data_IF_330027116251
#
_entry.id   IF_330027116251
#
_cell.length_a   1.000
_cell.length_b   1.000
_cell.length_c   1.000
_cell.angle_alpha   90.00
_cell.angle_beta   90.00
_cell.angle_gamma   90.00
#
_symmetry.space_group_name_H-M   'P 1'
#
loop_
_entity.id
_entity.type
_entity.pdbx_description
1 polymer ?
#
# COMPACT_ATOMS: atom_id res chain seq x y z
N UNK A 1 -15.09 34.48 -23.99
CA UNK A 1 -14.93 33.67 -22.26
C UNK A 1 -15.86 32.49 -21.64
N UNK A 2 -17.12 33.05 -22.21
CA UNK A 2 -18.32 32.61 -21.32
C UNK A 2 -18.63 31.56 -22.18
N UNK A 3 -18.37 30.83 -23.32
CA UNK A 3 -18.74 29.91 -24.58
C UNK A 3 -17.14 28.68 -23.77
N UNK A 4 -16.40 29.34 -23.48
CA UNK A 4 -15.07 28.20 -22.97
C UNK A 4 -15.17 27.90 -21.68
N UNK A 5 -16.16 28.59 -20.81
CA UNK A 5 -16.23 28.23 -19.88
C UNK A 5 -17.49 27.32 -19.44
N UNK A 6 -18.35 27.28 -20.09
CA UNK A 6 -19.42 26.08 -20.92
C UNK A 6 -18.97 25.53 -20.99
N UNK A 7 -17.98 25.01 -22.05
CA UNK A 7 -17.07 24.14 -22.67
C UNK A 7 -16.36 23.05 -22.01
N UNK A 8 -15.62 23.77 -20.85
CA UNK A 8 -14.83 23.35 -19.78
C UNK A 8 -15.37 22.69 -18.94
N UNK A 9 -16.96 23.27 -18.27
CA UNK A 9 -17.68 22.64 -17.40
C UNK A 9 -17.87 21.15 -17.99
N UNK A 10 -18.04 21.46 -19.48
CA UNK A 10 -19.01 20.04 -19.99
C UNK A 10 -17.76 19.20 -20.19
N UNK A 11 -16.49 19.39 -20.26
CA UNK A 11 -15.67 18.47 -20.52
C UNK A 11 -15.42 17.52 -18.60
N UNK A 12 -15.40 18.65 -18.04
CA UNK A 12 -15.98 18.32 -16.59
C UNK A 12 -16.44 17.39 -15.97
N UNK A 13 -17.28 17.52 -16.06
CA UNK A 13 -18.67 16.78 -16.29
C UNK A 13 -18.77 15.27 -16.93
N UNK A 14 -18.10 15.26 -18.35
CA UNK A 14 -17.81 13.86 -19.00
C UNK A 14 -16.55 13.74 -17.70
N UNK A 15 -15.77 14.11 -17.66
CA UNK A 15 -14.37 13.67 -16.58
C UNK A 15 -15.02 12.57 -15.32
N UNK A 16 -15.85 13.30 -15.24
CA UNK A 16 -16.87 12.73 -13.26
C UNK A 16 -17.72 11.50 -14.05
N UNK A 17 -18.19 11.87 -14.57
CA UNK A 17 -18.63 10.82 -15.05
C UNK A 17 -18.41 9.39 -15.41
N UNK A 18 -17.06 9.72 -16.75
CA UNK A 18 -15.95 8.07 -16.49
C UNK A 18 -15.09 7.84 -15.71
N UNK A 19 -15.10 8.89 -14.21
CA UNK A 19 -13.92 8.94 -13.10
C UNK A 19 -15.20 8.30 -11.98
N UNK A 20 -16.13 8.42 -12.11
CA UNK A 20 -17.15 7.46 -11.15
C UNK A 20 -17.16 6.18 -10.91
N UNK A 21 -17.07 5.47 -11.84
CA UNK A 21 -16.82 3.78 -11.62
C UNK A 21 -15.81 3.45 -11.40
N UNK A 22 -14.77 4.06 -11.68
CA UNK A 22 -13.78 3.59 -11.34
C UNK A 22 -12.98 3.60 -10.02
N UNK A 23 -13.66 4.98 -9.19
CA UNK A 23 -13.56 5.85 -8.23
C UNK A 23 -13.89 4.84 -7.49
N UNK A 24 -15.17 4.10 -7.67
CA UNK A 24 -16.30 3.17 -6.67
C UNK A 24 -15.66 2.13 -6.37
N UNK A 25 -15.46 1.26 -7.79
CA UNK A 25 -14.62 0.18 -7.41
C UNK A 25 -13.30 -0.01 -6.54
N UNK A 26 -12.25 1.55 -6.55
CA UNK A 26 -11.42 2.08 -5.65
C UNK A 26 -11.60 1.34 -4.67
N UNK A 27 -12.72 2.18 -4.57
CA UNK A 27 -13.12 2.50 -2.82
C UNK A 27 -14.34 1.10 -1.94
N UNK A 28 -14.67 0.35 -2.76
CA UNK A 28 -15.00 -1.12 -2.41
C UNK A 28 -13.98 -1.43 -1.88
N UNK A 29 -12.40 -1.90 -2.80
CA UNK A 29 -11.63 -2.85 -2.14
C UNK A 29 -10.60 -1.64 -1.19
N UNK A 30 -10.47 -0.95 -1.06
CA UNK A 30 -9.91 0.25 -0.01
C UNK A 30 -10.64 0.18 1.15
N UNK A 31 -12.06 0.18 1.46
CA UNK A 31 -12.63 -0.20 2.52
C UNK A 31 -12.10 -1.68 3.15
N UNK A 32 -11.80 -2.19 2.58
CA UNK A 32 -11.41 -4.05 3.19
C UNK A 32 -10.47 -4.05 3.50
N UNK A 33 -9.31 -3.34 2.28
CA UNK A 33 -8.07 -3.50 2.45
C UNK A 33 -6.80 -2.73 3.06
N UNK A 34 -7.43 -1.45 2.91
CA UNK A 34 -6.65 -0.20 3.68
C UNK A 34 -7.19 0.13 4.69
N UNK A 35 -8.34 -0.52 5.26
CA UNK A 35 -8.91 -0.03 6.96
C UNK A 35 -8.10 -0.23 7.58
N UNK A 36 -7.78 0.39 8.65
CA UNK A 36 -7.11 0.14 9.67
C UNK A 36 -7.86 -1.11 10.77
N UNK A 37 -6.18 -1.96 11.01
CA UNK A 37 -7.26 -3.09 11.65
C UNK A 37 -7.93 -2.98 13.15
N UNK A 38 -8.64 -3.81 13.50
CA UNK A 38 -9.15 -4.18 14.81
C UNK A 38 -8.20 -4.13 15.68
N UNK A 39 -8.39 -3.99 17.13
CA UNK A 39 -7.56 -4.12 18.31
C UNK A 39 -7.43 -5.72 18.65
N UNK A 40 -8.82 -6.94 17.82
CA UNK A 40 -8.76 -8.11 18.48
C UNK A 40 -7.62 -8.76 17.00
N UNK A 41 -7.47 -8.19 15.98
CA UNK A 41 -6.42 -8.71 15.11
C UNK A 41 -5.14 -8.17 15.23
N UNK A 42 -4.61 -7.01 16.16
CA UNK A 42 -3.59 -7.04 16.66
C UNK A 42 -3.01 -8.35 17.55
N UNK A 43 -3.86 -9.57 18.34
CA UNK A 43 -3.05 -10.68 18.85
C UNK A 43 -2.56 -11.53 17.58
N UNK A 44 -3.47 -11.70 16.57
CA UNK A 44 -2.85 -12.33 15.30
C UNK A 44 -1.83 -12.02 14.98
N UNK A 45 -1.64 -10.96 14.67
CA UNK A 45 -0.47 -10.33 13.98
C UNK A 45 0.68 -10.29 14.80
N UNK A 46 0.78 -10.19 16.04
CA UNK A 46 1.41 -9.97 17.30
C UNK A 46 2.45 -11.79 17.12
N UNK A 47 1.53 -12.94 16.87
CA UNK A 47 1.71 -13.96 17.03
C UNK A 47 2.39 -14.45 15.61
N UNK A 48 2.10 -13.87 14.12
CA UNK A 48 2.77 -14.24 13.10
C UNK A 48 3.84 -13.59 12.83
N UNK A 49 4.51 -12.36 13.50
CA UNK A 49 5.51 -11.59 13.79
C UNK A 49 6.65 -12.50 14.43
N UNK A 50 6.24 -12.88 15.80
CA UNK A 50 6.87 -13.58 16.68
C UNK A 50 7.03 -15.34 15.96
N UNK A 51 6.24 -16.00 14.93
CA UNK A 51 6.85 -17.22 14.10
C UNK A 51 7.55 -16.57 13.34
N UNK A 52 7.31 -15.09 12.37
CA UNK A 52 8.05 -15.28 11.31
C UNK A 52 9.87 -15.22 11.63
N UNK A 53 9.66 -14.35 12.98
CA UNK A 53 11.30 -14.46 13.84
C UNK A 53 12.29 -15.36 14.02
N UNK A 54 10.75 -16.67 14.48
CA UNK A 54 11.21 -17.81 14.81
C UNK A 54 12.15 -18.75 13.88
N UNK A 55 11.26 -18.41 12.14
CA UNK A 55 11.31 -19.10 10.95
C UNK A 55 12.65 -18.59 10.60
N UNK A 56 13.04 -17.38 10.57
CA UNK A 56 13.87 -16.42 9.90
C UNK A 56 15.22 -17.15 11.06
N UNK A 57 15.35 -17.29 12.44
CA UNK A 57 16.34 -17.78 13.17
C UNK A 57 16.25 -18.68 12.75
N UNK A 58 15.69 -20.00 12.45
CA UNK A 58 15.88 -21.34 12.46
C UNK A 58 16.23 -21.77 11.26
N UNK A 59 15.64 -21.21 9.85
CA UNK A 59 16.46 -20.96 8.69
C UNK A 59 17.69 -20.48 8.44
N UNK A 60 18.13 -19.68 9.01
CA UNK A 60 19.38 -18.79 9.14
C UNK A 60 20.62 -19.94 9.71
N UNK A 61 20.16 -20.93 10.66
CA UNK A 61 20.80 -21.70 11.21
C UNK A 61 20.87 -22.95 10.78
N UNK A 62 19.76 -23.16 9.36
CA UNK A 62 20.34 -24.52 9.05
C UNK A 62 20.24 -23.43 7.53
N UNK A 63 21.41 -23.86 6.85
CA UNK A 63 21.94 -23.57 5.48
C UNK A 63 20.83 -24.22 4.83
N UNK A 64 19.97 -25.32 4.68
CA UNK A 64 19.26 -25.57 3.84
C UNK A 64 17.82 -24.48 3.08
N UNK A 65 17.24 -24.05 4.32
CA UNK A 65 16.25 -23.29 4.17
C UNK A 65 15.94 -22.43 3.63
N UNK A 66 16.70 -21.40 2.90
CA UNK A 66 17.05 -20.58 2.09
C UNK A 66 16.92 -21.18 0.55
N UNK A 67 17.59 -22.09 0.80
CA UNK A 67 17.45 -23.37 -1.18
C UNK A 67 16.36 -23.78 -0.91
N UNK A 68 15.45 -23.70 -0.26
CA UNK A 68 13.71 -24.08 -0.83
C UNK A 68 13.42 -23.22 -1.08
N UNK A 69 13.19 -21.60 -0.74
CA UNK A 69 12.20 -20.74 -1.87
C UNK A 69 12.49 -20.62 -3.27
N UNK A 70 11.43 -20.88 -3.86
CA UNK A 70 11.30 -20.60 -5.49
C UNK A 70 10.97 -18.85 -5.59
N UNK A 71 11.96 -19.01 -6.80
CA UNK A 71 12.64 -17.23 -7.21
C UNK A 71 11.74 -16.20 -7.69
N UNK A 72 9.85 -17.02 -7.59
CA UNK A 72 9.10 -16.30 -7.91
C UNK A 72 8.19 -15.91 -6.16
N UNK A 73 8.55 -16.86 -5.57
CA UNK A 73 8.23 -16.32 -3.73
C UNK A 73 8.86 -15.60 -3.17
N UNK A 74 10.34 -15.26 -3.65
CA UNK A 74 11.43 -14.57 -3.32
C UNK A 74 10.61 -13.05 -3.56
N UNK A 75 10.69 -13.39 -4.86
CA UNK A 75 10.47 -12.00 -5.57
C UNK A 75 9.29 -11.16 -5.08
N UNK A 76 7.95 -12.11 -4.83
CA UNK A 76 7.19 -11.80 -4.64
C UNK A 76 6.86 -11.04 -2.92
N UNK A 77 7.83 -11.84 -2.15
CA UNK A 77 8.19 -11.22 -0.85
C UNK A 77 8.90 -9.75 -0.77
N UNK A 78 9.62 -9.75 -1.82
CA UNK A 78 10.20 -8.12 -1.82
C UNK A 78 9.22 -7.23 -2.48
N UNK A 79 8.70 -7.44 -3.40
CA UNK A 79 7.94 -6.59 -3.79
C UNK A 79 7.02 -5.88 -3.02
N UNK A 80 6.15 -7.07 -1.81
CA UNK A 80 5.30 -6.55 -0.59
C UNK A 80 6.03 -5.85 0.77
N UNK A 81 7.37 -6.48 0.33
CA UNK A 81 8.56 -5.49 1.66
C UNK A 81 8.53 -3.97 0.87
N UNK A 82 8.88 -3.97 -0.33
CA UNK A 82 8.82 -2.23 -1.06
C UNK A 82 7.95 -1.60 -0.54
N UNK A 83 6.05 -2.03 -0.92
CA UNK A 83 5.23 -2.01 -0.67
C UNK A 83 5.42 -1.31 1.07
N UNK A 84 5.69 -1.70 1.82
CA UNK A 84 5.57 -1.56 3.03
C UNK A 84 6.16 -0.42 3.63
N UNK A 85 7.31 -0.36 3.09
CA UNK A 85 8.72 0.76 2.95
C UNK A 85 8.57 2.42 2.51
N UNK A 86 7.35 1.59 1.48
CA UNK A 86 7.10 2.99 0.83
C UNK A 86 5.84 3.81 1.23
N UNK A 87 4.96 3.02 1.67
CA UNK A 87 4.06 3.39 3.13
C UNK A 87 4.92 4.33 4.32
N UNK A 88 5.51 4.01 5.01
CA UNK A 88 6.68 4.35 5.73
C UNK A 88 6.94 5.76 5.09
N UNK A 89 7.05 5.99 4.01
CA UNK A 89 7.50 7.45 3.22
C UNK A 89 6.63 8.08 2.94
N UNK A 90 5.31 7.69 2.57
CA UNK A 90 4.01 8.65 2.45
C UNK A 90 3.57 9.30 3.82
N UNK A 91 3.67 8.55 4.85
CA UNK A 91 3.74 8.85 6.28
C UNK A 91 4.83 10.09 6.46
N UNK A 92 5.73 10.15 5.94
CA UNK A 92 6.29 11.21 5.97
C UNK A 92 6.70 11.91 5.78
N UNK A 93 6.00 11.97 4.14
CA UNK A 93 5.37 13.51 3.59
C UNK A 93 4.21 13.57 3.93
N UNK A 94 2.88 13.11 4.52
CA UNK A 94 2.23 13.80 5.25
C UNK A 94 2.54 14.49 6.32
N UNK A 95 3.72 13.80 7.38
CA UNK A 95 4.18 14.41 8.62
C UNK A 95 5.34 15.99 7.53
N UNK A 96 6.01 16.01 6.70
CA UNK A 96 6.63 17.26 6.34
C UNK A 96 5.70 18.11 5.68
N UNK A 97 4.02 17.26 5.31
CA UNK A 97 3.34 18.34 4.50
C UNK A 97 4.00 18.85 3.19
N UNK A 98 5.06 18.57 2.48
CA UNK A 98 5.53 19.07 1.54
C UNK A 98 6.03 17.92 0.45
N UNK A 99 5.72 17.70 -0.41
CA UNK A 99 6.22 16.72 -1.61
C UNK A 99 7.34 16.55 -1.73
N UNK A 100 8.25 17.25 -1.42
CA UNK A 100 9.73 17.61 -2.29
C UNK A 100 10.94 18.10 -0.88
N UNK A 101 11.44 17.32 -0.17
CA UNK A 101 12.22 17.79 0.93
C UNK A 101 11.59 18.74 1.69
N UNK A 102 12.45 18.91 2.83
CA UNK A 102 11.90 19.72 4.06
C UNK A 102 11.97 21.30 3.55
N UNK A 103 10.93 22.06 3.74
CA UNK A 103 10.47 23.36 3.94
C UNK A 103 11.93 23.85 4.72
N UNK A 104 13.08 24.03 4.24
CA UNK A 104 14.19 24.67 5.32
C UNK A 104 13.64 26.19 5.42
#
# INVERSE_FOLDING_TARGET
>A
MSQLVAKAQALANKFVVAARPQLEEFWKYAKVELSPPLPADFQKLKKTAESAKKVSKKDMMKKSGFSQITVSEAWLNVLVTVEVITWFYMGEVIGRRHFVGYKV
#
